data_IF_842309899940
#
_entry.id   IF_842309899940
#
_cell.length_a   1.000
_cell.length_b   1.000
_cell.length_c   1.000
_cell.angle_alpha   90.00
_cell.angle_beta   90.00
_cell.angle_gamma   90.00
#
_symmetry.space_group_name_H-M   'P 1'
#
loop_
_entity.id
_entity.type
_entity.pdbx_description
1 polymer ?
#
# COMPACT_ATOMS: atom_id res chain seq x y z
N UNK A 1 -10.03 -17.41 1.51
CA UNK A 1 -8.80 -16.60 0.90
C UNK A 1 -7.71 -16.21 2.07
N UNK A 2 -7.13 -17.75 2.24
CA UNK A 2 -6.68 -17.55 3.53
C UNK A 2 -4.75 -16.45 3.56
N UNK A 3 -4.30 -16.10 1.82
CA UNK A 3 -3.33 -15.48 2.03
C UNK A 3 -3.61 -13.82 2.06
N UNK A 4 -5.18 -13.62 2.11
CA UNK A 4 -5.44 -12.30 2.04
C UNK A 4 -6.28 -11.58 3.35
N UNK A 5 -5.87 -10.49 3.91
CA UNK A 5 -5.72 -10.16 5.34
C UNK A 5 -7.82 -9.51 4.99
N UNK A 6 -8.51 -9.67 5.86
CA UNK A 6 -9.85 -9.78 5.69
C UNK A 6 -10.57 -8.19 5.38
N UNK A 7 -9.81 -6.97 5.48
CA UNK A 7 -10.32 -5.64 5.54
C UNK A 7 -9.92 -5.48 3.77
N UNK A 8 -8.92 -6.15 3.10
CA UNK A 8 -8.72 -6.54 1.58
C UNK A 8 -9.82 -7.62 0.95
N UNK A 9 -10.57 -8.20 1.01
CA UNK A 9 -10.87 -9.67 0.54
C UNK A 9 -11.90 -9.30 -0.66
N UNK A 10 -12.58 -7.80 0.22
CA UNK A 10 -13.39 -7.26 -1.44
C UNK A 10 -13.06 -6.50 -2.43
N UNK A 11 -12.09 -5.88 -2.43
CA UNK A 11 -11.19 -5.55 -3.19
C UNK A 11 -10.38 -6.13 -4.48
N UNK A 12 -10.00 -7.60 -3.41
CA UNK A 12 -9.30 -8.83 -4.24
C UNK A 12 -10.64 -9.32 -4.95
N UNK A 13 -11.77 -9.80 -4.18
CA UNK A 13 -12.74 -9.99 -5.05
C UNK A 13 -13.10 -9.75 -6.33
N UNK A 14 -13.39 -7.70 -6.16
CA UNK A 14 -13.08 -7.33 -7.68
C UNK A 14 -12.58 -7.64 -8.15
N UNK A 15 -11.18 -6.96 -8.13
CA UNK A 15 -10.36 -7.42 -9.02
C UNK A 15 -9.97 -8.57 -9.89
N UNK A 16 -10.36 -9.72 -8.90
CA UNK A 16 -10.63 -11.44 -9.36
C UNK A 16 -11.59 -11.14 -10.54
N UNK A 17 -12.70 -10.50 -10.17
CA UNK A 17 -13.98 -10.36 -11.47
C UNK A 17 -13.21 -9.50 -12.47
N UNK A 18 -12.93 -8.26 -12.35
CA UNK A 18 -12.17 -8.14 -13.46
C UNK A 18 -11.28 -8.86 -14.35
N UNK A 19 -10.36 -9.32 -13.47
CA UNK A 19 -9.44 -10.46 -14.31
C UNK A 19 -9.76 -11.42 -15.17
N UNK A 20 -10.98 -12.01 -14.79
CA UNK A 20 -11.41 -13.36 -15.17
C UNK A 20 -12.87 -12.62 -16.95
N UNK A 21 -12.90 -10.89 -16.65
CA UNK A 21 -13.75 -10.78 -17.67
C UNK A 21 -12.34 -10.42 -18.41
N UNK A 22 -11.46 -10.76 -18.63
CA UNK A 22 -9.92 -10.08 -19.33
C UNK A 22 -9.27 -8.92 -19.27
N UNK A 23 -9.14 -8.04 -18.37
CA UNK A 23 -8.73 -6.97 -17.58
C UNK A 23 -7.53 -7.46 -17.11
N UNK A 24 -6.48 -6.44 -17.83
CA UNK A 24 -5.21 -6.48 -17.30
C UNK A 24 -5.24 -5.27 -15.86
N UNK A 25 -4.21 -5.67 -14.62
CA UNK A 25 -4.21 -4.79 -13.56
C UNK A 25 -2.62 -4.53 -13.62
N UNK A 26 -1.98 -3.38 -13.76
CA UNK A 26 -0.65 -3.20 -14.02
C UNK A 26 -0.29 -2.81 -12.64
N UNK A 27 -0.94 -2.13 -11.53
CA UNK A 27 -0.61 -2.01 -10.14
C UNK A 27 -1.81 -2.24 -9.24
N UNK A 28 -1.72 -2.45 -8.18
CA UNK A 28 -2.89 -2.76 -7.31
C UNK A 28 -1.87 -3.64 -5.81
N UNK A 29 -1.95 -2.24 -4.58
CA UNK A 29 -1.88 -2.71 -3.64
C UNK A 29 -2.78 -3.35 -2.42
N UNK A 30 -2.13 -4.36 -1.70
CA UNK A 30 -3.19 -5.08 -1.00
C UNK A 30 -2.31 -5.56 0.40
N UNK A 31 -3.08 -6.41 0.98
CA UNK A 31 -2.18 -6.77 2.41
C UNK A 31 -2.71 -8.53 2.61
N UNK A 32 -0.83 -9.26 2.25
CA UNK A 32 -1.07 -10.51 2.25
C UNK A 32 -0.82 -10.79 4.04
N UNK A 33 -1.31 -12.43 4.27
CA UNK A 33 -0.92 -13.00 5.53
C UNK A 33 -0.34 -13.68 5.18
N UNK A 34 0.91 -13.95 5.67
CA UNK A 34 2.08 -15.00 5.90
C UNK A 34 1.28 -16.03 6.51
N UNK A 35 2.23 -17.02 6.98
CA UNK A 35 2.06 -18.36 7.10
C UNK A 35 1.83 -18.63 8.53
N UNK A 36 2.25 -17.45 9.52
CA UNK A 36 2.27 -16.95 11.10
C UNK A 36 1.80 -15.72 11.28
N UNK A 37 0.39 -15.46 9.71
CA UNK A 37 -0.42 -14.59 10.41
C UNK A 37 0.21 -13.20 10.31
N UNK A 38 1.50 -12.83 10.44
CA UNK A 38 1.89 -11.64 9.79
C UNK A 38 1.48 -10.70 8.62
N UNK A 39 1.09 -9.68 8.60
CA UNK A 39 0.54 -8.85 7.61
C UNK A 39 1.53 -8.01 6.68
N UNK A 40 1.17 -8.87 5.48
CA UNK A 40 2.85 -8.00 4.78
C UNK A 40 1.69 -6.80 3.45
N UNK A 41 2.07 -5.68 3.45
CA UNK A 41 1.53 -4.82 2.25
C UNK A 41 2.95 -5.14 0.86
N UNK A 42 1.78 -5.56 0.26
CA UNK A 42 2.38 -5.92 -1.10
C UNK A 42 2.09 -5.03 -2.21
N UNK A 43 2.58 -4.53 -3.23
CA UNK A 43 2.54 -3.93 -4.52
C UNK A 43 2.81 -5.19 -5.50
N UNK A 44 1.43 -5.44 -6.56
CA UNK A 44 1.70 -6.10 -7.72
C UNK A 44 0.76 -6.01 -8.87
N UNK A 45 1.37 -6.82 -9.97
CA UNK A 45 0.28 -6.71 -11.27
C UNK A 45 -0.43 -8.03 -11.13
N UNK A 46 -1.48 -7.86 -12.03
CA UNK A 46 -2.20 -9.25 -12.41
C UNK A 46 -2.65 -9.65 -13.46
N UNK A 47 -2.86 -10.26 -14.24
CA UNK A 47 -3.18 -10.79 -15.85
C UNK A 47 -3.70 -12.22 -15.90
N UNK A 48 -4.72 -12.34 -16.58
CA UNK A 48 -5.36 -13.63 -17.09
C UNK A 48 -5.02 -14.34 -18.25
N UNK A 49 -4.56 -15.43 -18.23
CA UNK A 49 -3.83 -16.38 -19.77
C UNK A 49 -5.58 -16.82 -20.23
N UNK A 50 -5.60 -16.80 -21.19
CA UNK A 50 -6.82 -17.46 -22.15
C UNK A 50 -6.39 -18.10 -23.18
N UNK A 51 -6.82 -19.38 -23.47
CA UNK A 51 -6.80 -20.37 -24.60
C UNK A 51 -8.68 -20.68 -24.92
N UNK A 52 -8.53 -20.27 -26.06
CA UNK A 52 -9.83 -20.87 -26.72
C UNK A 52 -11.16 -19.96 -26.84
N UNK A 53 -10.78 -19.03 -25.87
CA UNK A 53 -11.97 -17.95 -24.80
C UNK A 53 -11.74 -18.52 -23.67
N UNK A 54 -11.64 -19.35 -23.17
CA UNK A 54 -11.95 -19.72 -21.64
C UNK A 54 -10.24 -19.52 -21.18
N UNK A 55 -10.28 -19.01 -19.57
CA UNK A 55 -9.71 -18.69 -18.61
C UNK A 55 -8.45 -20.09 -18.28
N UNK A 56 -7.69 -20.14 -18.58
CA UNK A 56 -6.39 -21.02 -18.71
C UNK A 56 -5.25 -20.73 -16.97
N UNK A 57 -5.12 -19.90 -16.69
CA UNK A 57 -4.24 -19.24 -15.87
C UNK A 57 -4.12 -18.02 -15.28
N UNK A 58 -4.24 -17.23 -14.08
CA UNK A 58 -3.97 -15.92 -13.51
C UNK A 58 -2.85 -15.86 -12.93
N UNK A 59 -2.23 -14.72 -12.89
CA UNK A 59 -0.76 -14.60 -12.70
C UNK A 59 -0.71 -13.14 -12.05
N UNK A 60 -0.22 -13.65 -10.89
CA UNK A 60 0.26 -12.08 -10.25
C UNK A 60 1.55 -12.20 -9.15
N UNK A 61 1.82 -10.97 -10.01
CA UNK A 61 3.47 -10.85 -9.39
C UNK A 61 3.48 -9.85 -8.17
N UNK A 62 3.91 -10.01 -6.84
CA UNK A 62 3.94 -8.80 -5.91
C UNK A 62 5.62 -8.61 -5.27
N UNK A 63 5.17 -7.17 -5.31
CA UNK A 63 6.53 -7.03 -4.28
C UNK A 63 6.29 -6.94 -2.87
N UNK A 64 7.07 -7.26 -1.87
CA UNK A 64 6.68 -6.40 -0.66
C UNK A 64 7.12 -5.38 -0.09
N UNK A 65 6.52 -4.31 -0.22
CA UNK A 65 6.67 -2.59 0.26
C UNK A 65 6.23 -2.30 1.67
N UNK A 66 6.64 -3.17 2.63
CA UNK A 66 5.99 -2.66 4.20
C UNK A 66 7.26 -2.24 4.33
N UNK A 67 8.56 -1.87 4.34
CA UNK A 67 9.48 -1.40 4.42
C UNK A 67 9.43 0.39 3.88
N UNK A 68 9.00 0.32 2.59
CA UNK A 68 8.83 1.60 2.03
C UNK A 68 7.76 2.43 2.39
N UNK A 69 6.58 1.30 3.26
CA UNK A 69 5.41 2.43 3.89
C UNK A 69 6.06 2.89 5.18
N UNK A 70 6.36 2.11 5.47
CA UNK A 70 7.22 1.96 7.27
C UNK A 70 7.83 3.15 7.17
N UNK A 71 9.09 3.62 6.02
CA UNK A 71 9.86 4.22 6.02
C UNK A 71 9.13 6.27 5.69
N UNK A 72 7.86 5.94 4.59
CA UNK A 72 7.37 7.20 4.60
C UNK A 72 6.49 7.52 5.69
N UNK A 73 5.65 6.60 6.20
CA UNK A 73 4.74 6.77 7.77
C UNK A 73 5.87 7.95 8.64
N UNK A 74 7.10 6.77 8.66
CA UNK A 74 8.34 7.56 9.64
C UNK A 74 8.35 9.02 9.34
N UNK A 75 9.01 9.39 7.93
CA UNK A 75 9.08 10.64 7.52
C UNK A 75 8.03 11.34 7.79
N UNK A 76 6.80 11.13 7.30
CA UNK A 76 5.63 12.28 7.45
C UNK A 76 5.61 12.24 9.04
N UNK A 77 5.47 11.30 9.73
CA UNK A 77 5.11 11.47 11.61
C UNK A 77 6.25 12.27 11.46
N UNK A 78 7.74 12.43 11.57
CA UNK A 78 8.71 13.37 11.72
C UNK A 78 8.43 14.98 11.15
N UNK A 79 7.99 14.89 9.87
CA UNK A 79 7.65 16.05 9.64
C UNK A 79 6.82 16.89 10.07
N UNK A 80 5.41 15.92 10.53
CA UNK A 80 4.58 16.66 11.46
C UNK A 80 5.04 17.00 12.25
N UNK A 81 5.88 15.75 13.33
CA UNK A 81 6.28 17.03 15.11
C UNK A 81 7.39 18.40 14.91
N UNK A 82 7.90 18.22 14.16
CA UNK A 82 8.77 19.42 13.57
C UNK A 82 8.26 20.14 12.98
N UNK A 83 6.77 20.32 12.45
CA UNK A 83 5.43 21.30 12.21
C UNK A 83 5.54 21.40 13.40
N UNK A 84 4.55 20.67 14.48
CA UNK A 84 4.17 21.11 15.26
C UNK A 84 5.17 21.85 16.56
N UNK A 85 6.39 21.66 16.73
CA UNK A 85 7.50 22.30 16.96
C UNK A 85 7.79 23.48 16.96
N UNK A 86 7.79 23.75 15.85
CA UNK A 86 7.93 25.31 15.29
C UNK A 86 6.48 26.29 15.36
N UNK A 87 5.54 25.53 14.89
CA UNK A 87 4.17 26.57 15.47
C UNK A 87 3.95 26.92 16.56
N UNK A 88 3.91 25.78 17.56
CA UNK A 88 4.12 26.01 19.15
C UNK A 88 4.96 26.65 19.41
N UNK A 89 6.25 27.13 18.96
CA UNK A 89 7.33 27.65 19.47
C UNK A 89 7.21 29.27 18.58
N UNK A 90 6.03 29.42 17.69
CA UNK A 90 6.28 30.78 17.18
C UNK A 90 5.56 31.85 18.25
N UNK A 91 5.23 31.59 19.83
CA UNK A 91 4.99 32.23 20.62
C UNK A 91 6.55 32.62 21.37
N UNK A 92 7.62 32.14 21.19
CA UNK A 92 8.68 32.15 21.82
C UNK A 92 9.95 32.60 20.72
N UNK A 93 9.65 32.50 19.30
CA UNK A 93 11.26 33.80 18.48
C UNK A 93 10.30 34.49 17.70
N UNK A 94 10.56 35.58 19.04
CA UNK A 94 10.30 37.24 18.76
C UNK A 94 11.42 37.71 19.46
N UNK A 95 11.96 38.51 18.92
CA UNK A 95 13.39 39.28 19.22
C UNK A 95 14.45 38.14 19.46
N UNK A 96 15.14 38.51 17.70
CA UNK A 96 16.53 38.53 17.91
C UNK A 96 16.49 39.80 16.74
N UNK A 97 16.38 41.08 17.16
CA UNK A 97 16.62 42.44 16.05
C UNK A 97 17.42 42.68 17.17
N UNK A 98 18.72 42.74 17.41
CA UNK A 98 19.55 43.93 18.48
C UNK A 98 20.23 45.02 17.10
N UNK A 99 19.90 46.14 18.48
CA UNK A 99 20.83 47.30 17.73
C UNK A 99 20.95 47.84 16.04
#
# INVERSE_FOLDING_TARGET
MDIVAEGCRDKCRYIFNALLGGERIDRNETVFLSKDGRRITVEGRCQTTFENGKVVAMTGIFRDISKRVKKDLALRESEHRFRMLFENSTDIMQIVSTN
#
